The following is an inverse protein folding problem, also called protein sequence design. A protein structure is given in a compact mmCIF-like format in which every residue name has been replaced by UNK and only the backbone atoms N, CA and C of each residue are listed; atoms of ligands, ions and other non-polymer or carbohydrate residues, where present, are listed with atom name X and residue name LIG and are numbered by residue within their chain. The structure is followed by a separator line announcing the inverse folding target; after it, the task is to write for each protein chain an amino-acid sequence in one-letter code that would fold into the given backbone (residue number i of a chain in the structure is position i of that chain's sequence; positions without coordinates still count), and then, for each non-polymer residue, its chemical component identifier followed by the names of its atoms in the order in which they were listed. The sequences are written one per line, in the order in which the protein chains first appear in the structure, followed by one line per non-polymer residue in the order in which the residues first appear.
data_IF_346644320805
#
_entry.id   IF_346644320805
#
_cell.length_a   1.000
_cell.length_b   1.000
_cell.length_c   1.000
_cell.angle_alpha   90.00
_cell.angle_beta   90.00
_cell.angle_gamma   90.00
#
_symmetry.space_group_name_H-M   'P 1'
#
loop_
_entity.id
_entity.type
_entity.pdbx_description
1 polymer ?
#
# COMPACT_ATOMS: atom_id res chain seq x y z
N UNK A 1 17.17 -13.32 2.34
CA UNK A 1 16.79 -11.89 2.15
C UNK A 1 17.77 -11.16 3.49
N UNK A 2 18.55 -10.09 3.35
CA UNK A 2 19.58 -9.28 4.38
C UNK A 2 18.83 -7.79 4.32
N UNK A 3 18.38 -7.22 2.69
CA UNK A 3 17.81 -5.38 2.56
C UNK A 3 16.40 -6.49 1.72
N UNK A 4 15.64 -5.95 2.06
CA UNK A 4 14.17 -6.08 0.88
C UNK A 4 13.38 -4.63 0.98
N UNK A 5 12.81 -4.88 0.09
CA UNK A 5 11.44 -3.85 -0.31
C UNK A 5 10.32 -4.98 0.68
N UNK A 6 9.69 -4.17 1.40
CA UNK A 6 8.57 -5.35 2.16
C UNK A 6 6.96 -4.31 2.19
N UNK A 7 5.92 -5.28 2.38
CA UNK A 7 4.85 -4.52 3.06
C UNK A 7 5.32 -3.72 4.27
N UNK A 8 4.48 -2.54 4.31
CA UNK A 8 5.39 -1.41 5.52
C UNK A 8 4.04 -2.45 7.04
N UNK A 9 2.99 -3.37 6.73
CA UNK A 9 2.72 -3.99 7.98
C UNK A 9 3.75 -4.74 8.83
N UNK A 10 4.69 -5.55 7.91
CA UNK A 10 5.32 -6.33 7.99
C UNK A 10 6.88 -6.16 8.54
N UNK A 11 6.86 -5.01 8.76
CA UNK A 11 7.92 -4.16 9.50
C UNK A 11 7.48 -4.27 10.87
N UNK A 12 6.63 -4.10 11.69
CA UNK A 12 5.70 -4.07 12.52
C UNK A 12 5.13 -5.94 13.00
N UNK A 13 5.27 -6.98 12.11
CA UNK A 13 5.32 -8.18 12.51
C UNK A 13 6.57 -9.30 12.73
N UNK A 14 7.88 -8.37 11.56
CA UNK A 14 8.49 -9.08 11.59
C UNK A 14 10.09 -8.86 12.67
N UNK A 15 10.44 -8.80 13.54
CA UNK A 15 11.45 -8.59 14.80
C UNK A 15 12.79 -8.49 14.13
N UNK A 16 13.71 -7.62 14.38
CA UNK A 16 15.29 -7.37 14.15
C UNK A 16 15.46 -6.34 13.35
N UNK A 17 14.54 -5.58 12.47
CA UNK A 17 14.62 -5.08 11.54
C UNK A 17 14.71 -3.69 11.31
N UNK A 18 15.38 -3.04 10.28
CA UNK A 18 15.39 -1.11 10.68
C UNK A 18 14.84 -1.13 8.71
N UNK A 19 14.26 0.37 9.11
CA UNK A 19 14.01 0.85 8.38
C UNK A 19 15.14 1.51 7.24
N UNK A 20 15.22 1.68 5.91
CA UNK A 20 16.58 2.75 5.36
C UNK A 20 15.55 3.90 5.09
N UNK A 21 15.85 4.68 5.28
CA UNK A 21 15.20 6.41 5.39
C UNK A 21 15.37 6.67 4.19
N UNK A 22 14.83 7.88 4.01
CA UNK A 22 14.43 8.08 2.52
C UNK A 22 13.53 7.88 1.09
N UNK A 23 13.47 6.74 1.57
CA UNK A 23 12.74 5.71 -0.21
C UNK A 23 12.02 4.84 0.88
N UNK A 24 10.79 5.24 0.62
CA UNK A 24 9.09 4.57 0.65
C UNK A 24 8.19 3.81 -1.14
N UNK A 25 6.94 3.25 -1.01
CA UNK A 25 6.20 3.50 -1.96
C UNK A 25 4.51 3.80 -1.14
N UNK A 26 4.71 5.15 -1.29
CA UNK A 26 3.61 5.65 -0.71
C UNK A 26 2.74 6.86 -0.99
N UNK A 27 1.69 7.07 -0.97
CA UNK A 27 0.65 8.20 -1.46
C UNK A 27 0.08 9.09 -0.66
N UNK A 28 -0.01 10.40 -1.09
CA UNK A 28 -0.85 11.38 -0.20
C UNK A 28 -2.23 12.17 -1.39
N UNK A 29 -3.32 11.03 -0.50
CA UNK A 29 -4.34 10.97 -1.30
C UNK A 29 -4.41 9.35 -2.46
N UNK A 30 -5.41 9.68 -3.60
CA UNK A 30 -5.81 8.62 -4.35
C UNK A 30 -4.45 8.10 -4.86
N UNK A 31 -4.37 6.43 -4.29
CA UNK A 31 -3.12 5.49 -4.99
C UNK A 31 -3.51 4.93 -6.47
N UNK A 32 -4.91 5.37 -7.14
CA UNK A 32 -5.10 4.53 -8.25
C UNK A 32 -4.90 2.74 -8.13
N UNK A 33 -4.02 2.58 -7.20
CA UNK A 33 -3.84 0.84 -7.75
C UNK A 33 -4.08 0.10 -6.25
N UNK A 34 -4.67 0.59 -5.18
CA UNK A 34 -5.49 -0.12 -4.54
C UNK A 34 -6.69 0.15 -3.63
N UNK A 35 -7.60 -0.84 -4.27
CA UNK A 35 -9.03 -0.25 -4.23
C UNK A 35 -9.73 -1.26 -3.88
N UNK A 36 -10.77 -0.83 -3.05
CA UNK A 36 -12.14 -1.93 -2.69
C UNK A 36 -13.12 -1.62 -3.69
N UNK A 37 -13.32 -2.60 -3.94
CA UNK A 37 -14.56 -2.64 -5.11
C UNK A 37 -16.03 -3.10 -3.85
N UNK A 38 -17.49 -2.34 -4.32
CA UNK A 38 -18.17 -2.41 -3.38
C UNK A 38 -19.60 -2.79 -4.25
N UNK A 39 -20.22 -3.52 -3.76
CA UNK A 39 -21.65 -3.86 -3.88
C UNK A 39 -22.78 -3.47 -2.94
N UNK A 40 -22.18 -3.21 -2.11
CA UNK A 40 -23.16 -2.70 -0.76
C UNK A 40 -22.43 -1.20 -0.68
N UNK A 41 -23.03 -0.05 0.51
CA UNK A 41 -23.12 1.00 0.98
C UNK A 41 -21.59 0.36 1.94
N UNK A 42 -20.10 1.38 2.29
CA UNK A 42 -19.48 0.58 3.37
C UNK A 42 -20.00 0.25 4.25
N UNK A 43 -21.22 0.95 5.04
CA UNK A 43 -21.10 0.64 6.02
C UNK A 43 -22.03 -0.77 5.95
N UNK A 44 -22.72 -1.65 5.40
CA UNK A 44 -23.26 -2.79 4.86
C UNK A 44 -22.81 -3.85 4.90
N UNK A 45 -21.23 -3.44 4.35
CA UNK A 45 -20.10 -4.22 4.49
C UNK A 45 -20.33 -5.69 5.00
N UNK A 46 -20.71 -6.81 4.87
CA UNK A 46 -20.50 -7.90 6.09
C UNK A 46 -19.46 -8.78 5.56
N UNK A 47 -18.81 -9.07 4.34
CA UNK A 47 -17.94 -9.84 3.51
C UNK A 47 -17.05 -9.73 2.62
N UNK A 48 -16.31 -9.82 2.97
CA UNK A 48 -14.45 -8.98 2.25
C UNK A 48 -13.65 -10.16 1.57
N UNK A 49 -13.26 -10.39 0.42
CA UNK A 49 -12.10 -10.82 -0.02
C UNK A 49 -11.49 -9.80 -0.69
N UNK A 50 -10.33 -10.74 0.20
CA UNK A 50 -8.99 -9.92 0.26
C UNK A 50 -7.83 -10.46 -0.57
N UNK A 51 -7.17 -9.91 -1.69
CA UNK A 51 -6.40 -9.50 -2.34
C UNK A 51 -5.10 -10.20 -1.33
N UNK A 52 -4.20 -11.74 -1.38
CA UNK A 52 -2.99 -12.02 -0.61
C UNK A 52 -1.40 -11.10 -1.25
N UNK A 53 -1.65 -10.57 -2.14
CA UNK A 53 -0.68 -9.83 -2.88
C UNK A 53 -0.16 -8.89 -2.26
N UNK A 54 -0.69 -8.05 -1.02
CA UNK A 54 -0.46 -6.88 -0.13
C UNK A 54 -0.89 -7.13 1.23
N UNK A 55 -0.33 -7.46 1.89
CA UNK A 55 -0.66 -7.72 3.51
C UNK A 55 -0.60 -6.29 4.02
N UNK A 56 -0.21 -5.08 2.97
CA UNK A 56 -0.44 -3.52 4.06
C UNK A 56 -1.72 -3.39 3.81
N UNK A 57 -1.78 -3.64 2.29
CA UNK A 57 -3.62 -3.39 1.69
C UNK A 57 -4.64 -4.14 2.47
N UNK A 58 -4.21 -5.28 2.36
CA UNK A 58 -5.25 -6.29 3.82
C UNK A 58 -5.93 -5.45 5.11
N UNK A 59 -4.55 -5.12 5.60
CA UNK A 59 -4.70 -4.29 6.82
C UNK A 59 -5.51 -2.96 6.57
N UNK A 60 -5.00 -2.52 5.76
CA UNK A 60 -5.85 -0.94 5.59
C UNK A 60 -7.00 -0.66 5.33
N UNK A 61 -7.54 -2.21 4.47
CA UNK A 61 -9.01 -2.60 4.21
C UNK A 61 -9.93 -2.57 5.37
N UNK A 62 -9.09 -2.93 6.19
CA UNK A 62 -9.79 -3.56 7.94
C UNK A 62 -9.55 -1.98 8.59
N UNK A 63 -8.81 -1.65 8.58
CA UNK A 63 -8.72 0.08 9.25
C UNK A 63 -10.01 0.77 8.76
N UNK A 64 -10.08 0.99 7.05
CA UNK A 64 -10.94 1.97 6.61
C UNK A 64 -12.39 1.47 6.84
N UNK A 65 -12.80 0.21 6.65
CA UNK A 65 -13.74 -0.51 7.04
C UNK A 65 -14.41 0.10 8.36
N UNK A 66 -13.10 -0.09 9.28
CA UNK A 66 -13.60 -0.43 11.35
C UNK A 66 -14.02 1.36 11.33
N UNK A 67 -13.09 2.37 10.84
CA UNK A 67 -13.04 3.35 11.44
C UNK A 67 -13.93 4.44 10.49
N UNK A 68 -13.96 4.16 9.50
CA UNK A 68 -15.26 5.20 8.31
C UNK A 68 -15.96 4.95 8.06
N UNK A 69 -16.22 3.49 8.35
CA UNK A 69 -18.05 2.71 8.00
C UNK A 69 -18.44 1.91 9.65
N UNK A 70 -17.47 2.16 10.50
CA UNK A 70 -18.28 1.51 11.41
C UNK A 70 -18.70 -0.22 11.16
N UNK A 71 -18.21 -0.67 10.00
CA UNK A 71 -17.92 -2.13 9.44
C UNK A 71 -17.26 -3.17 9.98
N UNK A 72 -17.61 -4.23 10.24
CA UNK A 72 -16.26 -5.33 10.92
C UNK A 72 -16.78 -6.38 10.51
N UNK A 73 -16.35 -6.79 8.56
CA UNK A 73 -16.94 -8.09 7.78
C UNK A 73 -16.31 -9.37 8.19
N UNK A 74 -16.91 -10.30 8.09
CA UNK A 74 -15.82 -11.48 8.09
C UNK A 74 -14.86 -11.36 6.89
N UNK A 75 -14.04 -11.98 6.48
CA UNK A 75 -12.67 -11.55 5.49
C UNK A 75 -12.31 -13.56 5.09
N UNK A 76 -12.52 -13.03 3.94
CA UNK A 76 -11.81 -14.60 3.14
C UNK A 76 -10.66 -14.42 2.44
N UNK A 77 -9.87 -14.92 1.58
CA UNK A 77 -8.44 -14.75 0.77
C UNK A 77 -9.04 -14.86 -0.69
N UNK A 78 -8.71 -14.07 -0.95
CA UNK A 78 -9.31 -14.19 -2.64
C UNK A 78 -8.25 -15.02 -3.72
N UNK A 79 -8.04 -16.34 -4.00
CA UNK A 79 -7.21 -16.71 -4.78
C UNK A 79 -6.73 -16.38 -6.13
N UNK A 80 -7.82 -15.70 -6.93
CA UNK A 80 -7.20 -15.37 -8.22
C UNK A 80 -8.54 -16.24 -9.45
N UNK A 81 -8.60 -17.48 -8.74
CA UNK A 81 -9.39 -18.50 -9.58
C UNK A 81 -10.61 -17.85 -10.26
N UNK A 82 -11.02 -17.01 -10.06
CA UNK A 82 -12.03 -16.19 -10.90
C UNK A 82 -11.97 -14.27 -10.78
N UNK A 83 -12.46 -13.76 -11.57
CA UNK A 83 -12.54 -12.49 -11.84
C UNK A 83 -13.32 -11.33 -11.04
N UNK A 84 -12.60 -10.76 -10.57
CA UNK A 84 -13.32 -9.79 -9.25
C UNK A 84 -14.74 -9.56 -9.23
N UNK A 85 -15.65 -9.63 -10.72
CA UNK A 85 -16.78 -9.43 -10.37
C UNK A 85 -17.49 -10.84 -10.16
N UNK A 86 -17.16 -12.01 -10.09
CA UNK A 86 -17.87 -13.13 -9.77
C UNK A 86 -17.09 -13.42 -8.47
N UNK A 87 -16.51 -12.80 -7.88
CA UNK A 87 -16.38 -13.16 -6.33
C UNK A 87 -17.64 -13.23 -5.14
N UNK A 88 -18.09 -13.93 -4.65
CA UNK A 88 -19.16 -14.05 -3.86
C UNK A 88 -19.18 -13.78 -2.19
N UNK A 89 -18.98 -11.74 -2.03
CA UNK A 89 -18.42 -11.15 -1.20
C UNK A 89 -19.17 -9.89 -1.64
N UNK A 90 -19.48 -9.13 -0.62
CA UNK A 90 -19.79 -7.65 -0.45
C UNK A 90 -19.23 -6.50 -1.06
N UNK A 91 -17.49 -6.81 -0.15
CA UNK A 91 -16.45 -6.15 -1.41
C UNK A 91 -15.47 -6.87 -1.40
N UNK A 92 -14.45 -6.65 -2.50
CA UNK A 92 -13.35 -7.45 -3.19
C UNK A 92 -11.88 -6.60 -3.36
N UNK A 93 -10.80 -6.62 -2.25
CA UNK A 93 -9.95 -6.01 -2.35
C UNK A 93 -9.01 -6.13 -3.73
N UNK A 94 -8.75 -5.11 -4.51
CA UNK A 94 -8.13 -5.47 -6.13
C UNK A 94 -7.16 -4.54 -5.76
N UNK A 95 -5.29 -5.44 -6.22
CA UNK A 95 -4.48 -4.56 -6.07
C UNK A 95 -3.91 -4.13 -7.18
N UNK A 96 -2.79 -3.41 -7.70
CA UNK A 96 -1.64 -3.35 -8.48
C UNK A 96 -2.19 -3.05 -10.22
N UNK A 97 -1.69 -3.19 -11.31
CA UNK A 97 -2.60 -3.49 -12.45
C UNK A 97 -3.88 -3.64 -12.38
N UNK A 98 -4.49 -4.79 -11.84
CA UNK A 98 -5.77 -4.98 -11.96
C UNK A 98 -6.86 -3.92 -10.94
N UNK A 99 -6.04 -3.77 -10.00
CA UNK A 99 -6.84 -2.61 -9.32
C UNK A 99 -6.96 -1.56 -9.92
N UNK A 100 -6.02 -0.93 -10.84
CA UNK A 100 -6.60 0.10 -11.83
C UNK A 100 -7.21 0.50 -13.11
N UNK A 101 -7.72 -1.00 -13.31
CA UNK A 101 -9.16 -1.47 -14.41
C UNK A 101 -10.27 -0.77 -13.60
N UNK A 102 -11.16 -0.47 -14.26
CA UNK A 102 -12.64 0.00 -13.85
C UNK A 102 -13.39 -1.70 -13.91
N UNK A 103 -14.13 -2.04 -13.10
CA UNK A 103 -14.50 -3.72 -12.98
C UNK A 103 -15.90 -3.51 -12.31
N UNK A 104 -17.05 -3.87 -13.85
CA UNK A 104 -18.36 -3.83 -13.94
C UNK A 104 -18.51 -4.73 -12.74
N UNK A 105 -20.07 -4.50 -12.74
CA UNK A 105 -20.69 -4.87 -11.54
C UNK A 105 -20.57 -5.07 -9.92
N UNK A 106 -19.88 -3.18 -9.86
CA UNK A 106 -19.87 -2.78 -8.53
C UNK A 106 -20.55 -1.66 -8.51
N UNK A 107 -21.26 -1.28 -7.15
CA UNK A 107 -21.99 -0.51 -7.44
C UNK A 107 -21.51 0.94 -6.73
N UNK A 108 -19.89 0.59 -6.15
CA UNK A 108 -18.79 1.65 -5.44
C UNK A 108 -17.92 1.22 -5.68
N UNK A 109 -16.73 2.25 -5.54
CA UNK A 109 -14.94 2.25 -5.47
C UNK A 109 -14.41 3.08 -4.84
N UNK A 110 -13.86 2.44 -3.54
CA UNK A 110 -13.22 2.91 -2.39
C UNK A 110 -11.68 2.84 -2.87
N UNK A 111 -10.93 3.68 -3.20
CA UNK A 111 -9.69 4.17 -3.53
C UNK A 111 -8.61 4.23 -1.72
N UNK A 112 -8.01 3.31 -1.36
CA UNK A 112 -7.74 3.18 -0.18
C UNK A 112 -6.58 4.39 0.49
N UNK A 113 -6.17 4.63 -0.64
CA UNK A 113 -5.05 6.21 0.04
C UNK A 113 -6.00 7.10 -0.32
N UNK A 114 -7.33 7.74 -0.70
CA UNK A 114 -7.65 8.41 -0.77
C UNK A 114 -8.63 8.25 0.56
N UNK A 115 -9.28 7.14 1.02
CA UNK A 115 -9.90 7.29 2.23
C UNK A 115 -9.05 7.25 3.71
N UNK A 116 -7.80 7.03 3.28
CA UNK A 116 -6.77 7.26 4.26
C UNK A 116 -6.40 8.51 4.41
N UNK A 117 -6.13 9.35 3.24
CA UNK A 117 -6.13 10.85 3.93
C UNK A 117 -7.35 11.40 4.48
N UNK A 118 -8.82 10.82 3.58
CA UNK A 118 -9.94 11.93 4.47
C UNK A 118 -10.05 11.49 5.86
N UNK A 119 -9.39 9.87 6.53
CA UNK A 119 -9.23 9.55 7.82
C UNK A 119 -8.24 10.41 8.53
N UNK A 120 -7.37 10.31 8.11
CA UNK A 120 -5.80 11.01 8.73
C UNK A 120 -5.39 12.39 8.44
N UNK A 121 -5.35 12.87 7.48
CA UNK A 121 -4.66 13.80 6.61
C UNK A 121 -3.33 13.75 6.23
N UNK A 122 -3.31 12.52 6.52
CA UNK A 122 -1.54 12.22 6.43
C UNK A 122 -1.46 10.52 5.31
N UNK A 123 -0.36 11.01 4.70
CA UNK A 123 0.14 10.14 3.60
C UNK A 123 0.11 9.05 3.92
N UNK A 124 -0.32 7.72 3.05
CA UNK A 124 0.07 6.47 3.44
C UNK A 124 1.45 5.62 3.14
N UNK A 125 1.76 5.07 3.94
CA UNK A 125 2.84 4.31 3.34
C UNK A 125 2.51 2.67 3.05
N UNK A 126 2.76 1.94 1.85
CA UNK A 126 2.69 0.44 1.22
C UNK A 126 3.34 -0.11 1.70
N UNK A 127 4.55 0.35 1.46
CA UNK A 127 6.11 -0.46 1.33
C UNK A 127 6.96 0.38 1.60
N UNK A 128 8.09 -0.31 2.53
CA UNK A 128 9.42 0.52 3.35
C UNK A 128 10.26 -0.68 2.27
N UNK A 129 11.38 -0.04 2.33
CA UNK A 129 12.75 -0.54 2.54
C UNK A 129 13.24 -0.95 3.82
N UNK A 130 13.63 -2.62 4.12
CA UNK A 130 14.15 -2.81 5.56
C UNK A 130 15.51 -3.65 5.14
N UNK A 131 16.33 -3.56 6.26
CA UNK A 131 17.06 -4.41 6.97
C UNK A 131 17.08 -5.01 7.77
N UNK A 132 17.83 -6.24 7.83
CA UNK A 132 17.91 -6.78 9.49
C UNK A 132 18.87 -6.18 10.33
N UNK A 133 18.99 -6.30 11.11
CA UNK A 133 19.77 -5.55 12.31
C UNK A 133 21.12 -5.66 12.47
N UNK A 134 21.49 -7.09 12.02
CA UNK A 134 22.86 -8.00 12.33
C UNK A 134 23.32 -6.83 10.67
N UNK A 135 22.44 -6.89 9.70
CA UNK A 135 23.41 -6.47 8.32
C UNK A 135 24.08 -4.58 8.64
N UNK A 136 25.56 -4.78 7.98
CA UNK A 136 26.25 -4.25 7.86
C UNK A 136 26.80 -3.42 6.78
N UNK A 137 25.93 -2.24 5.62
CA UNK A 137 25.77 -2.01 4.04
C UNK A 137 26.24 -0.82 4.61
N UNK A 138 27.72 -0.32 4.37
CA UNK A 138 27.82 1.57 4.43
C UNK A 138 27.45 1.97 2.79
N UNK A 139 26.77 2.93 2.92
CA UNK A 139 26.06 3.76 1.87
C UNK A 139 24.98 2.76 1.40
N UNK A 140 23.96 2.12 1.65
CA UNK A 140 22.84 1.40 1.46
C UNK A 140 21.91 2.42 0.63
N UNK A 141 21.85 3.85 2.04
CA UNK A 141 20.91 4.98 2.17
C UNK A 141 21.09 5.37 0.45
N UNK A 142 22.39 5.70 0.04
CA UNK A 142 22.55 6.71 -0.59
C UNK A 142 22.70 5.49 -1.86
N UNK A 143 22.89 4.69 -1.91
CA UNK A 143 22.24 3.81 -3.12
C UNK A 143 20.88 3.94 -3.41
N UNK A 144 19.89 3.40 -2.81
CA UNK A 144 18.80 3.36 -2.77
C UNK A 144 18.08 5.00 -2.91
N UNK A 145 18.66 5.76 -2.56
CA UNK A 145 18.40 7.56 -2.69
C UNK A 145 18.85 7.59 -4.26
N UNK A 146 19.65 7.07 -4.86
CA UNK A 146 20.58 7.55 -6.31
C UNK A 146 19.74 6.80 -7.34
N UNK A 147 19.27 5.52 -6.76
CA UNK A 147 18.41 4.93 -7.87
C UNK A 147 17.39 5.55 -7.58
N UNK A 148 16.60 6.15 -6.52
CA UNK A 148 15.04 6.89 -6.96
C UNK A 148 15.47 8.21 -8.04
N UNK A 149 16.50 8.89 -7.35
CA UNK A 149 16.61 10.38 -8.74
C UNK A 149 16.72 9.27 -9.72
N UNK A 150 17.41 8.52 -10.05
CA UNK A 150 17.63 7.91 -11.52
C UNK A 150 16.69 7.97 -12.32
N UNK A 151 15.64 6.92 -11.00
CA UNK A 151 14.17 6.25 -12.06
C UNK A 151 13.09 7.57 -12.06
N UNK A 152 13.18 8.96 -11.30
CA UNK A 152 12.26 9.52 -11.24
C UNK A 152 12.71 10.05 -12.85
N UNK A 153 14.24 10.75 -12.81
CA UNK A 153 14.53 11.18 -14.14
C UNK A 153 14.13 10.58 -15.15
N UNK A 154 13.70 9.33 -15.64
CA UNK A 154 13.70 8.60 -16.16
C UNK A 154 12.53 7.85 -16.25
N UNK A 155 11.54 8.64 -15.51
CA UNK A 155 10.06 8.13 -15.36
C UNK A 155 9.34 8.10 -16.64
N UNK A 156 9.40 8.99 -17.84
CA UNK A 156 8.73 9.11 -19.15
C UNK A 156 9.07 7.45 -19.68
N UNK A 157 10.36 7.42 -19.88
CA UNK A 157 11.38 6.35 -20.87
C UNK A 157 10.58 5.24 -19.83
N UNK A 158 11.07 4.99 -19.12
CA UNK A 158 9.91 3.79 -17.94
C UNK A 158 8.47 3.85 -17.90
N UNK A 159 7.52 4.84 -18.15
CA UNK A 159 6.18 4.99 -18.81
C UNK A 159 5.83 4.35 -20.04
N UNK A 160 6.62 4.88 -20.94
CA UNK A 160 7.04 4.00 -22.23
C UNK A 160 6.79 2.71 -22.33
N UNK A 161 7.75 2.03 -21.73
CA UNK A 161 7.91 0.61 -21.81
C UNK A 161 6.94 -0.03 -21.06
N UNK A 162 6.49 0.80 -20.06
CA UNK A 162 5.61 -0.06 -18.85
C UNK A 162 4.03 -0.09 -19.72
N UNK A 163 3.52 1.13 -19.97
CA UNK A 163 2.36 0.96 -21.23
C UNK A 163 2.57 0.41 -22.42
N UNK A 164 3.49 -0.32 -23.25
CA UNK A 164 3.53 -0.82 -24.12
C UNK A 164 3.54 -2.71 -23.52
N UNK A 165 3.83 -2.82 -22.44
CA UNK A 165 4.11 -4.08 -21.65
C UNK A 165 2.67 -4.45 -20.54
N UNK A 166 1.86 -3.30 -20.56
CA UNK A 166 0.38 -3.68 -19.64
C UNK A 166 -0.62 -3.22 -20.53
N UNK A 167 -0.10 -2.53 -21.74
CA UNK A 167 -1.53 -2.48 -22.46
C UNK A 167 -2.24 -0.86 -22.65
N UNK A 168 -1.66 -0.05 -21.81
CA UNK A 168 -2.01 1.07 -21.13
C UNK A 168 -1.33 2.58 -21.76
N UNK A 169 -2.35 3.60 -21.86
CA UNK A 169 -2.08 4.94 -22.43
C UNK A 169 -0.95 5.16 -21.68
N UNK A 170 0.44 5.83 -22.42
CA UNK A 170 1.64 6.19 -21.78
C UNK A 170 1.47 7.19 -20.81
N UNK A 171 0.60 7.87 -20.98
CA UNK A 171 0.27 9.50 -20.31
C UNK A 171 -0.48 8.97 -18.53
N UNK A 172 -1.49 7.77 -18.81
CA UNK A 172 -1.74 7.13 -17.41
C UNK A 172 -0.35 6.32 -16.69
N UNK A 173 -0.06 5.73 -17.09
CA UNK A 173 1.74 4.85 -16.89
C UNK A 173 2.41 6.09 -16.21
N UNK A 174 2.42 7.37 -17.17
CA UNK A 174 3.43 8.33 -16.03
C UNK A 174 2.64 9.35 -15.36
N UNK A 175 1.63 9.43 -15.45
CA UNK A 175 0.81 10.00 -14.26
C UNK A 175 0.68 9.34 -13.07
N UNK A 176 0.64 8.22 -13.18
CA UNK A 176 0.36 6.77 -11.98
C UNK A 176 2.19 7.09 -11.33
N UNK A 177 2.90 6.51 -11.97
CA UNK A 177 4.46 6.46 -11.59
C UNK A 177 4.87 7.98 -11.13
N UNK A 178 4.59 8.98 -11.44
CA UNK A 178 4.76 10.52 -11.16
C UNK A 178 3.98 11.44 -10.21
N UNK A 179 2.49 11.22 -10.02
CA UNK A 179 1.78 11.62 -9.12
C UNK A 179 1.19 11.17 -8.14
N UNK A 180 0.67 9.50 -8.66
CA UNK A 180 -0.57 9.10 -7.62
C UNK A 180 0.30 8.26 -6.94
N UNK A 181 1.78 7.71 -6.97
CA UNK A 181 2.96 7.04 -6.40
C UNK A 181 3.32 8.05 -5.44
N UNK A 182 4.19 8.03 -4.69
CA UNK A 182 5.43 9.03 -4.39
C UNK A 182 6.06 8.12 -3.15
N UNK A 183 7.70 8.20 -3.70
CA UNK A 183 8.79 7.40 -3.31
C UNK A 183 9.65 8.21 -2.32
N UNK A 184 9.13 8.82 -1.40
CA UNK A 184 9.72 9.44 -0.37
C UNK A 184 8.94 9.40 0.79
N UNK A 185 10.52 9.36 1.68
CA UNK A 185 9.73 8.87 3.39
C UNK A 185 10.24 9.58 4.36
N UNK A 186 9.64 10.77 4.47
CA UNK A 186 10.46 12.26 5.32
C UNK A 186 9.08 11.70 6.68
N UNK A 187 8.84 12.78 7.20
CA UNK A 187 8.47 14.04 8.19
C UNK A 187 6.62 12.93 8.50
N UNK A 188 6.19 13.83 6.97
CA UNK A 188 4.82 13.25 7.02
C UNK A 188 4.50 11.66 6.91
N UNK A 189 5.02 10.97 6.07
CA UNK A 189 5.13 9.59 6.06
C UNK A 189 5.66 8.96 7.53
N UNK A 190 6.37 9.18 7.79
CA UNK A 190 6.88 8.78 9.05
C UNK A 190 5.63 8.42 10.26
N UNK A 191 4.72 9.88 10.35
CA UNK A 191 3.44 9.99 10.89
C UNK A 191 2.51 9.49 10.69
N UNK A 192 2.65 9.08 9.00
CA UNK A 192 1.52 8.32 8.47
C UNK A 192 1.62 6.96 9.05
N UNK A 193 2.57 6.46 9.10
CA UNK A 193 3.39 5.03 9.05
C UNK A 193 3.17 4.99 10.56
N UNK A 194 3.26 5.68 11.58
CA UNK A 194 2.61 5.73 13.41
C UNK A 194 1.69 5.71 13.42
N UNK A 195 0.95 6.43 12.79
CA UNK A 195 -0.76 6.54 12.99
C UNK A 195 -1.43 4.89 12.19
N UNK A 196 -0.50 4.21 11.20
CA UNK A 196 -1.22 3.20 10.74
C UNK A 196 -0.84 2.14 11.67
N UNK A 197 0.65 2.17 12.50
CA UNK A 197 0.51 1.07 13.48
C UNK A 197 -0.42 1.38 14.70
N UNK A 198 -0.40 2.29 15.18
CA UNK A 198 -1.46 2.60 15.98
C UNK A 198 -3.01 1.77 15.90
N UNK A 199 -3.44 2.04 14.70
CA UNK A 199 -5.03 1.34 13.97
C UNK A 199 -4.43 0.01 14.19
N UNK A 200 -3.24 -0.33 13.46
CA UNK A 200 -3.30 -1.79 13.45
C UNK A 200 -2.90 -2.42 15.03
N UNK A 201 -2.34 -1.99 15.60
CA UNK A 201 -2.55 -2.31 17.07
C UNK A 201 -3.91 -2.80 17.46
N UNK A 202 -4.31 -1.61 17.68
CA UNK A 202 -6.43 -1.28 18.23
C UNK A 202 -7.03 -2.68 17.49
N UNK A 203 -6.42 -3.04 16.17
CA UNK A 203 -7.06 -4.01 15.37
C UNK A 203 -6.53 -5.56 15.73
N UNK A 204 -5.36 -5.31 16.65
CA UNK A 204 -4.67 -6.66 16.60
C UNK A 204 -3.97 -7.64 15.49
N UNK A 205 -3.55 -6.68 14.44
CA UNK A 205 -2.87 -6.50 13.17
C UNK A 205 -1.64 -6.63 13.27
N UNK A 206 -1.07 -6.00 14.60
CA UNK A 206 0.27 -5.92 14.37
C UNK A 206 0.83 -5.81 16.05
N UNK A 207 1.59 -6.57 16.66
CA UNK A 207 2.11 -6.51 18.29
C UNK A 207 1.87 -5.04 18.96
N UNK A 208 2.02 -5.07 20.08
CA UNK A 208 2.43 -3.61 20.69
C UNK A 208 3.84 -3.47 20.97
N UNK A 209 3.93 -2.39 21.17
CA UNK A 209 5.45 -1.92 22.03
C UNK A 209 7.07 -2.43 20.25
N UNK A 210 6.46 -2.39 19.33
CA UNK A 210 7.34 -1.85 18.39
C UNK A 210 7.62 -0.50 18.01
N UNK A 211 9.03 -0.20 18.06
CA UNK A 211 9.21 0.75 17.99
C UNK A 211 9.92 0.84 16.57
N UNK A 212 9.72 2.23 15.75
CA UNK A 212 10.46 2.74 14.37
C UNK A 212 11.75 2.75 14.64
N UNK A 213 12.68 2.01 14.05
CA UNK A 213 14.31 2.29 14.33
C UNK A 213 15.07 1.96 12.78
N UNK A 214 15.89 3.23 12.84
CA UNK A 214 16.24 3.67 10.81
C UNK A 214 17.60 2.87 11.42
N UNK A 215 17.82 2.51 9.52
CA UNK A 215 19.11 1.80 9.10
C UNK A 215 20.36 3.10 9.37
N UNK A 216 21.47 2.88 10.30
CA UNK A 216 22.23 3.94 9.95
C UNK A 216 22.22 5.06 10.77
N UNK A 217 21.58 4.99 11.39
CA UNK A 217 21.22 5.34 13.05
C UNK A 217 21.76 4.45 13.99
#
# INVERSE_FOLDING_TARGET
LDVAQLPSIEYFRIPGLKIVPGCAIASDGPVESVRLFLRVPGAAVRTVALDPSSRTSVALTQIILRERYSASPSLSMWNGAVPPSDVPSDAVLVIGDAGMKDIAGFADVLDLGAEWQRLTGLPFVYALWAVRAEVKWRGLERVLLAAKAQGLAAVDEIARQEAERIGRPFERCRDYLSRSIRYDFGERELAGLKRFYEYAVALNLAERGRSIEFYGQ
#
